data_IF_057318553015
#
_entry.id   IF_057318553015
#
_cell.length_a   1.000
_cell.length_b   1.000
_cell.length_c   1.000
_cell.angle_alpha   90.00
_cell.angle_beta   90.00
_cell.angle_gamma   90.00
#
_symmetry.space_group_name_H-M   'P 1'
#
loop_
_entity.id
_entity.type
_entity.pdbx_description
1 polymer ?
#
# COMPACT_ATOMS: atom_id res chain seq x y z
N UNK A 1 8.45 3.92 -21.75
CA UNK A 1 8.08 4.15 -20.67
C UNK A 1 8.18 3.17 -19.67
N UNK A 2 8.79 3.69 -18.22
CA UNK A 2 9.06 2.71 -17.22
C UNK A 2 7.92 1.88 -16.83
N UNK A 3 7.78 0.77 -16.38
CA UNK A 3 6.27 -0.21 -16.55
C UNK A 3 6.75 -0.41 -14.71
N UNK A 4 6.57 -0.05 -13.65
CA UNK A 4 6.50 -0.24 -12.43
C UNK A 4 5.52 -1.60 -11.54
N UNK A 5 5.89 -2.73 -11.09
CA UNK A 5 4.65 -3.60 -10.86
C UNK A 5 5.36 -4.18 -9.12
N UNK A 6 3.99 -3.81 -8.37
CA UNK A 6 4.18 -3.99 -7.03
C UNK A 6 3.64 -5.14 -7.07
N UNK A 7 4.31 -6.13 -6.28
CA UNK A 7 3.37 -8.10 -6.47
C UNK A 7 3.67 -8.31 -4.78
N UNK A 8 2.44 -8.52 -4.31
CA UNK A 8 2.09 -9.37 -3.26
C UNK A 8 1.51 -10.62 -3.37
N UNK A 9 1.54 -11.45 -2.32
CA UNK A 9 0.91 -12.18 -1.79
C UNK A 9 0.31 -11.82 0.17
N UNK A 10 -1.14 -11.90 -0.31
CA UNK A 10 -2.06 -11.73 0.90
C UNK A 10 -2.80 -13.03 1.23
N UNK A 11 -3.74 -12.84 2.05
CA UNK A 11 -4.13 -14.25 2.53
C UNK A 11 -6.11 -13.22 2.51
N UNK A 12 -6.95 -14.18 1.94
CA UNK A 12 -8.38 -13.39 1.92
C UNK A 12 -8.60 -12.85 2.61
N UNK A 13 -8.41 -13.35 4.11
CA UNK A 13 -8.57 -12.99 5.58
C UNK A 13 -8.05 -11.39 5.79
N UNK A 14 -6.70 -11.21 5.44
CA UNK A 14 -6.10 -9.56 5.34
C UNK A 14 -6.73 -8.99 4.42
N UNK A 15 -7.06 -9.32 3.11
CA UNK A 15 -7.58 -8.59 2.16
C UNK A 15 -8.86 -8.01 2.43
N UNK A 16 -9.90 -8.67 3.47
CA UNK A 16 -11.04 -8.09 3.92
C UNK A 16 -11.21 -7.38 4.62
N UNK A 17 -9.92 -7.58 5.86
CA UNK A 17 -9.58 -6.31 6.69
C UNK A 17 -9.38 -4.89 6.00
N UNK A 18 -8.51 -5.13 4.99
CA UNK A 18 -7.86 -3.78 4.08
C UNK A 18 -9.00 -3.00 3.60
N UNK A 19 -10.17 -3.68 3.16
CA UNK A 19 -11.31 -3.67 2.25
C UNK A 19 -12.99 -2.83 3.69
N UNK A 20 -12.38 -3.17 4.64
CA UNK A 20 -12.99 -3.18 6.13
C UNK A 20 -12.62 -1.34 6.07
N UNK A 21 -11.22 -1.22 6.50
CA UNK A 21 -10.87 -0.33 6.59
C UNK A 21 -10.94 0.94 5.46
N UNK A 22 -11.45 0.48 4.17
CA UNK A 22 -10.43 1.04 3.38
C UNK A 22 -12.47 1.82 2.77
N UNK A 23 -13.28 0.68 2.77
CA UNK A 23 -14.65 0.97 2.50
C UNK A 23 -15.59 0.95 4.12
N UNK A 24 -15.31 0.68 4.65
CA UNK A 24 -16.16 0.40 6.05
C UNK A 24 -17.02 -0.63 6.62
N UNK A 25 -17.46 -1.07 4.85
CA UNK A 25 -18.62 -2.43 4.74
C UNK A 25 -18.85 -2.90 3.51
N UNK A 26 -19.14 -4.10 3.26
CA UNK A 26 -19.28 -4.86 1.93
C UNK A 26 -20.74 -4.32 1.38
N UNK A 27 -21.40 -4.08 2.25
CA UNK A 27 -23.13 -3.17 2.40
C UNK A 27 -22.47 -1.63 1.55
N UNK A 28 -21.46 -0.98 2.30
CA UNK A 28 -21.64 0.66 1.97
C UNK A 28 -20.59 0.88 0.67
N UNK A 29 -19.93 -0.42 0.05
CA UNK A 29 -19.58 -0.74 -1.14
C UNK A 29 -20.66 -0.60 -2.23
N UNK A 30 -21.31 -1.48 -1.80
CA UNK A 30 -22.45 -2.60 -2.99
C UNK A 30 -23.76 -0.83 -2.92
N UNK A 31 -23.83 0.02 -1.91
CA UNK A 31 -24.61 1.54 -1.89
C UNK A 31 -24.18 2.51 -2.82
N UNK A 32 -22.42 2.19 -3.00
CA UNK A 32 -21.71 2.96 -3.73
C UNK A 32 -21.92 2.91 -5.30
N UNK A 33 -22.19 1.33 -5.64
CA UNK A 33 -22.93 1.08 -7.05
C UNK A 33 -24.19 1.77 -6.96
N UNK A 34 -25.07 1.43 -6.37
CA UNK A 34 -26.56 1.50 -6.65
C UNK A 34 -26.55 3.24 -6.71
N UNK A 35 -25.91 4.01 -6.18
CA UNK A 35 -25.76 5.45 -6.47
C UNK A 35 -24.89 5.76 -7.86
N UNK A 36 -24.36 4.80 -8.34
CA UNK A 36 -24.02 5.09 -9.79
C UNK A 36 -22.45 5.94 -9.83
N UNK A 37 -21.82 5.67 -8.49
CA UNK A 37 -20.70 6.37 -8.72
C UNK A 37 -19.35 5.55 -7.91
N UNK A 38 -19.41 4.08 -8.57
CA UNK A 38 -18.57 2.89 -8.62
C UNK A 38 -17.30 3.21 -9.56
N UNK A 39 -16.34 2.49 -9.57
CA UNK A 39 -14.79 2.51 -10.73
C UNK A 39 -15.01 0.93 -11.24
N UNK A 40 -14.26 1.09 -11.88
CA UNK A 40 -14.00 -0.37 -12.49
C UNK A 40 -12.86 -0.77 -11.09
N UNK A 41 -12.15 -0.19 -10.01
CA UNK A 41 -11.06 -0.60 -8.96
C UNK A 41 -12.37 -1.00 -7.76
N UNK A 42 -12.83 -0.40 -7.95
CA UNK A 42 -14.15 -0.86 -6.60
C UNK A 42 -15.16 -1.93 -7.09
N UNK A 43 -15.34 -2.29 -7.98
CA UNK A 43 -15.84 -3.35 -8.96
C UNK A 43 -15.30 -4.73 -8.87
N UNK A 44 -13.88 -4.21 -8.70
CA UNK A 44 -12.93 -5.77 -8.72
C UNK A 44 -12.50 -5.97 -6.84
N UNK A 45 -12.35 -4.70 -6.46
CA UNK A 45 -12.40 -4.76 -5.14
C UNK A 45 -13.66 -5.76 -4.78
N UNK A 46 -14.48 -5.48 -5.30
CA UNK A 46 -16.12 -5.65 -4.75
C UNK A 46 -16.14 -7.19 -4.86
N UNK A 47 -15.63 -7.83 -5.91
CA UNK A 47 -15.94 -8.82 -6.26
C UNK A 47 -14.93 -10.35 -5.51
N UNK A 48 -13.74 -9.02 -5.16
CA UNK A 48 -12.85 -10.01 -4.48
C UNK A 48 -13.26 -10.04 -2.76
N UNK A 49 -13.78 -9.07 -2.33
CA UNK A 49 -14.41 -9.48 -1.36
C UNK A 49 -15.42 -10.01 -0.91
N UNK A 50 -16.53 -10.51 -1.97
CA UNK A 50 -17.67 -11.49 -1.99
C UNK A 50 -16.69 -12.76 -2.38
N UNK A 51 -15.93 -12.96 -2.96
CA UNK A 51 -14.87 -14.06 -3.17
C UNK A 51 -14.37 -14.74 -1.65
N UNK A 52 -13.30 -13.79 -1.27
CA UNK A 52 -12.76 -14.07 0.01
C UNK A 52 -13.35 -14.16 1.35
N UNK A 53 -15.09 -13.79 1.33
CA UNK A 53 -15.64 -13.59 2.22
C UNK A 53 -15.88 -15.47 2.56
N UNK A 54 -16.05 -16.05 1.53
CA UNK A 54 -16.24 -17.77 1.35
C UNK A 54 -14.66 -18.31 1.50
N UNK A 55 -13.99 -17.68 0.89
CA UNK A 55 -12.50 -18.14 1.40
C UNK A 55 -11.08 -17.83 1.71
N UNK A 56 -11.68 -17.30 3.12
CA UNK A 56 -10.74 -16.59 3.87
C UNK A 56 -9.59 -16.80 3.90
N UNK A 57 -9.06 -17.80 3.79
CA UNK A 57 -7.84 -18.28 4.30
C UNK A 57 -6.86 -18.95 2.90
N UNK A 58 -7.84 -18.19 1.58
CA UNK A 58 -7.27 -18.56 0.44
C UNK A 58 -5.82 -17.31 -0.03
N UNK A 59 -5.20 -17.42 -0.41
CA UNK A 59 -4.08 -16.88 -0.68
C UNK A 59 -4.04 -16.20 -2.22
N UNK A 60 -3.82 -14.92 -2.65
CA UNK A 60 -3.87 -14.44 -3.73
C UNK A 60 -2.49 -13.66 -4.30
N UNK A 61 -2.39 -13.75 -5.33
CA UNK A 61 -1.30 -12.86 -5.79
C UNK A 61 -1.95 -11.42 -6.20
N UNK A 62 -1.56 -10.46 -5.76
CA UNK A 62 -2.30 -9.24 -6.21
C UNK A 62 -1.04 -8.40 -6.79
N UNK A 63 -1.31 -7.49 -8.01
CA UNK A 63 -0.54 -7.11 -8.41
C UNK A 63 -1.15 -5.63 -8.64
N UNK A 64 0.07 -4.62 -8.12
CA UNK A 64 -0.26 -2.84 -8.65
C UNK A 64 0.56 -2.32 -9.84
N UNK A 65 -0.07 -1.73 -10.59
CA UNK A 65 0.47 -1.22 -12.01
C UNK A 65 0.75 0.04 -11.51
N UNK A 66 1.72 0.47 -11.56
CA UNK A 66 1.95 1.94 -11.54
C UNK A 66 2.27 2.84 -12.40
N UNK A 67 1.50 2.08 -13.44
CA UNK A 67 1.99 3.10 -15.05
C UNK A 67 1.57 4.64 -15.09
N UNK A 68 2.50 5.01 -15.07
CA UNK A 68 2.51 6.81 -15.51
C UNK A 68 1.66 7.40 -14.52
N UNK A 69 1.59 7.00 -13.02
CA UNK A 69 1.35 8.14 -12.11
C UNK A 69 2.20 9.25 -11.92
N UNK A 70 2.18 10.42 -12.39
CA UNK A 70 2.87 11.59 -12.25
C UNK A 70 3.37 11.82 -11.12
N UNK A 71 2.23 11.43 -10.09
CA UNK A 71 2.51 11.55 -8.35
C UNK A 71 3.95 10.52 -8.27
N UNK A 72 4.21 9.61 -8.74
CA UNK A 72 5.09 8.24 -8.27
C UNK A 72 6.36 8.75 -8.82
N UNK A 73 7.23 9.48 -8.05
CA UNK A 73 8.49 9.87 -8.43
C UNK A 73 9.63 8.80 -8.39
N UNK A 74 11.11 8.88 -8.57
CA UNK A 74 12.08 8.16 -8.30
C UNK A 74 12.38 7.98 -6.94
N UNK A 75 12.16 9.33 -6.47
CA UNK A 75 12.45 9.23 -4.94
C UNK A 75 11.61 8.60 -3.89
N UNK A 76 10.53 8.04 -4.37
CA UNK A 76 9.44 7.09 -3.97
C UNK A 76 10.00 5.64 -3.96
N UNK A 77 10.25 5.61 -5.17
CA UNK A 77 11.04 4.21 -5.30
C UNK A 77 12.21 4.00 -4.06
N UNK A 78 13.22 4.99 -4.67
CA UNK A 78 14.60 4.65 -3.53
C UNK A 78 13.96 4.80 -1.78
N UNK A 79 12.87 5.74 -1.27
CA UNK A 79 11.96 4.83 -0.33
C UNK A 79 11.68 3.99 -0.02
N UNK A 80 10.53 2.73 -1.33
CA UNK A 80 10.14 1.51 -0.77
C UNK A 80 11.30 0.69 -0.87
N UNK A 81 12.25 0.57 -1.53
CA UNK A 81 13.66 0.20 -1.75
C UNK A 81 14.88 0.20 -0.19
N UNK A 82 14.71 1.30 0.47
CA UNK A 82 15.46 1.55 1.38
C UNK A 82 14.46 0.66 2.90
N UNK A 83 13.47 0.98 2.36
CA UNK A 83 12.58 0.24 3.76
C UNK A 83 12.40 -0.68 3.69
N UNK A 84 12.21 -1.45 2.52
CA UNK A 84 12.49 -3.17 2.08
C UNK A 84 13.85 -3.22 2.45
N UNK A 85 15.01 -3.04 2.20
CA UNK A 85 16.42 -3.55 2.38
C UNK A 85 16.79 -3.37 3.49
N UNK A 86 17.15 -2.19 4.34
CA UNK A 86 17.52 -1.59 5.16
C UNK A 86 16.75 -1.54 6.40
N UNK A 87 15.37 -1.81 6.66
CA UNK A 87 14.11 -1.73 7.37
C UNK A 87 14.57 -0.94 8.57
N UNK A 88 14.97 0.01 8.20
CA UNK A 88 14.57 1.40 9.43
C UNK A 88 13.82 1.75 10.11
N UNK A 89 14.59 1.74 11.52
CA UNK A 89 13.64 1.84 12.93
C UNK A 89 12.47 2.87 13.06
N UNK A 90 12.67 4.21 12.44
CA UNK A 90 12.28 5.37 12.20
C UNK A 90 12.03 6.35 10.96
N UNK A 91 11.04 7.45 10.38
CA UNK A 91 11.30 8.23 9.43
C UNK A 91 12.96 8.58 9.28
N UNK A 92 12.90 8.84 10.54
CA UNK A 92 14.65 10.41 10.82
C UNK A 92 15.38 9.01 10.73
N UNK A 93 15.24 7.70 11.00
CA UNK A 93 16.38 6.79 10.55
C UNK A 93 16.53 6.75 8.86
N UNK A 94 15.66 6.69 8.18
CA UNK A 94 15.58 6.43 6.78
C UNK A 94 15.99 7.96 6.57
N UNK A 95 15.72 9.12 6.64
CA UNK A 95 16.31 10.30 6.37
C UNK A 95 17.30 10.38 6.30
N UNK A 96 18.36 9.88 7.32
CA UNK A 96 19.48 9.22 7.58
C UNK A 96 20.52 8.83 6.36
N UNK A 97 19.80 7.75 6.23
CA UNK A 97 20.22 6.68 5.12
C UNK A 97 20.05 7.30 4.20
N UNK A 98 19.38 7.85 3.81
CA UNK A 98 19.02 8.82 2.64
C UNK A 98 19.60 9.86 1.98
N UNK A 99 20.52 10.30 3.02
CA UNK A 99 20.95 11.53 3.56
C UNK A 99 19.86 12.71 2.87
N UNK A 100 18.97 13.12 3.54
CA UNK A 100 17.59 14.06 3.35
C UNK A 100 17.19 14.46 4.38
N UNK A 101 16.47 15.58 4.14
CA UNK A 101 15.94 16.30 5.17
C UNK A 101 14.55 15.44 5.72
N UNK A 102 14.59 15.37 7.11
CA UNK A 102 13.36 14.35 7.43
C UNK A 102 11.87 15.08 7.09
N UNK A 103 11.82 16.56 7.18
CA UNK A 103 10.42 16.77 6.96
C UNK A 103 9.69 16.24 5.53
N UNK A 104 10.72 16.67 4.47
CA UNK A 104 10.60 16.41 3.04
C UNK A 104 10.28 14.43 3.11
N UNK A 105 11.33 13.82 3.60
CA UNK A 105 10.63 12.28 3.85
C UNK A 105 9.72 11.92 4.59
N UNK A 106 9.10 12.55 5.71
CA UNK A 106 7.81 12.44 6.04
C UNK A 106 6.95 12.52 5.24
N UNK A 107 6.57 13.78 4.72
CA UNK A 107 5.69 14.12 3.88
C UNK A 107 5.77 12.91 2.53
N UNK A 108 6.63 12.25 2.29
CA UNK A 108 6.78 11.24 1.16
C UNK A 108 6.30 9.79 1.54
N UNK A 109 6.40 9.88 2.99
CA UNK A 109 6.31 8.75 3.88
C UNK A 109 4.81 8.55 3.62
N UNK A 110 3.92 9.68 4.35
CA UNK A 110 2.47 10.03 4.77
C UNK A 110 1.91 9.65 3.37
N UNK A 111 2.33 10.30 2.09
CA UNK A 111 1.79 9.96 0.94
C UNK A 111 2.00 8.62 0.58
N UNK A 112 2.72 7.89 0.66
CA UNK A 112 3.11 6.34 0.55
C UNK A 112 2.12 5.56 1.23
N UNK A 113 1.72 5.94 2.41
CA UNK A 113 0.90 5.24 3.43
C UNK A 113 -0.16 5.51 2.47
N UNK A 114 -0.65 6.60 2.57
CA UNK A 114 -2.16 6.80 2.02
C UNK A 114 -2.64 6.25 0.77
N UNK A 115 -1.76 5.37 -0.25
CA UNK A 115 -1.42 5.14 -1.24
C UNK A 115 -1.87 3.73 -1.07
N UNK A 116 -0.93 3.05 0.29
CA UNK A 116 -1.38 1.80 1.04
C UNK A 116 0.03 0.93 0.34
N UNK A 117 1.15 1.93 -0.08
CA UNK A 117 2.59 1.40 -0.52
C UNK A 117 3.33 0.68 1.12
N UNK A 118 2.66 1.51 1.92
CA UNK A 118 3.52 1.37 3.28
C UNK A 118 2.93 1.45 4.78
N UNK A 119 2.93 0.71 4.88
CA UNK A 119 2.09 0.79 6.36
C UNK A 119 3.23 1.51 7.58
N UNK A 120 2.66 2.46 8.30
CA UNK A 120 2.98 2.51 10.08
C UNK A 120 3.20 2.05 11.21
N UNK A 121 3.98 1.61 11.88
CA UNK A 121 3.82 0.95 13.02
C UNK A 121 4.66 2.01 14.03
N UNK A 122 3.70 2.01 14.53
CA UNK A 122 3.89 2.97 16.02
C UNK A 122 4.25 2.25 16.95
N UNK A 123 5.52 2.14 17.74
CA UNK A 123 6.32 1.38 18.47
C UNK A 123 6.09 2.34 20.14
N UNK A 124 5.32 1.50 20.80
CA UNK A 124 4.66 1.95 22.28
C UNK A 124 5.23 2.58 23.07
N UNK A 125 7.15 2.09 23.40
CA UNK A 125 7.63 2.72 23.76
C UNK A 125 8.33 4.03 23.40
N UNK A 126 8.06 5.02 22.47
CA UNK A 126 8.72 6.16 21.81
C UNK A 126 7.56 6.92 20.94
N UNK A 127 6.79 6.51 20.60
CA UNK A 127 6.30 7.21 19.77
C UNK A 127 6.86 6.98 18.27
N UNK A 128 7.43 6.67 18.13
CA UNK A 128 8.29 6.23 16.94
C UNK A 128 7.57 5.42 15.87
N UNK A 129 7.12 6.42 14.56
CA UNK A 129 6.82 5.51 13.69
C UNK A 129 7.99 4.82 12.62
N UNK A 130 7.64 3.45 12.32
CA UNK A 130 8.73 2.56 11.99
C UNK A 130 7.72 2.20 10.39
N UNK A 131 7.92 3.02 8.96
CA UNK A 131 7.84 2.66 7.74
C UNK A 131 7.72 1.20 7.85
N UNK A 132 6.79 0.11 7.16
CA UNK A 132 6.65 -1.06 6.55
C UNK A 132 6.40 -1.34 5.36
N UNK A 133 7.46 -1.94 4.53
CA UNK A 133 6.99 -1.87 2.96
C UNK A 133 5.84 -3.46 2.81
N UNK A 134 4.64 -2.77 2.13
CA UNK A 134 3.58 -3.90 2.65
C UNK A 134 3.75 -5.28 0.93
N UNK A 135 4.71 -4.88 -0.13
CA UNK A 135 4.73 -5.94 -0.69
C UNK A 135 5.77 -6.82 -0.83
N UNK A 136 6.06 -7.76 -1.37
CA UNK A 136 7.22 -8.80 -1.42
C UNK A 136 7.88 -8.16 -2.96
N UNK A 137 7.46 -7.53 -3.85
CA UNK A 137 8.72 -7.61 -4.64
C UNK A 137 7.78 -6.02 -5.28
N UNK A 138 8.66 -5.44 -6.12
CA UNK A 138 9.19 -4.33 -6.75
C UNK A 138 9.56 -5.04 -8.29
N UNK A 139 8.79 -5.27 -10.02
CA UNK A 139 9.44 -5.26 -10.57
C UNK A 139 9.39 -3.89 -11.43
N UNK A 140 10.49 -4.01 -12.45
CA UNK A 140 10.92 -2.88 -13.09
C UNK A 140 10.73 -3.18 -14.57
N UNK A 141 9.75 -3.21 -15.72
CA UNK A 141 10.04 -3.56 -16.89
C UNK A 141 10.77 -1.92 -17.46
N UNK A 142 11.93 -2.03 -18.12
CA UNK A 142 12.63 -0.69 -19.17
C UNK A 142 12.31 -1.66 -20.16
#
# INVERSE_FOLDING_TARGET
MIKIKLIRKISGKKLIQEFEEKYGSIDNLKKIFKEGKGDMKMELDLEDWEYFQKHPEEEMEQRVLLYDDPSFSMTDLKILDFIKNEKPESISELAKLMNKDVGNIAKKINNLKEKGFIELEEKKLNNTKTPKFNYDKIEIEI
#
